data_IF_491539394817
#
_entry.id   IF_491539394817
#
_cell.length_a   1.000
_cell.length_b   1.000
_cell.length_c   1.000
_cell.angle_alpha   90.00
_cell.angle_beta   90.00
_cell.angle_gamma   90.00
#
_symmetry.space_group_name_H-M   'P 1'
#
loop_
_entity.id
_entity.type
_entity.pdbx_description
1 polymer ?
#
# COMPACT_ATOMS: atom_id res chain seq x y z
N UNK A 1 -24.68 12.31 -4.67
CA UNK A 1 -24.51 10.57 -4.09
C UNK A 1 -25.74 10.73 -2.87
N UNK A 2 -26.36 9.42 -2.72
CA UNK A 2 -27.44 9.80 -1.77
C UNK A 2 -26.92 8.37 -0.69
N UNK A 3 -27.06 8.72 0.97
CA UNK A 3 -26.33 8.17 1.40
C UNK A 3 -26.39 6.77 1.07
N UNK A 4 -27.85 5.88 0.43
CA UNK A 4 -28.55 4.53 0.58
C UNK A 4 -27.50 4.24 -0.45
N UNK A 5 -27.12 4.53 -1.66
CA UNK A 5 -26.28 4.06 -2.61
C UNK A 5 -24.43 4.05 -1.80
N UNK A 6 -24.37 5.07 -1.31
CA UNK A 6 -23.22 4.26 -0.47
C UNK A 6 -22.80 3.72 0.63
N UNK A 7 -24.30 3.66 1.21
CA UNK A 7 -24.24 2.19 1.86
C UNK A 7 -24.41 0.80 1.79
N UNK A 8 -25.05 1.12 -0.12
CA UNK A 8 -25.28 -0.46 -0.77
C UNK A 8 -23.94 -0.99 -1.32
N UNK A 9 -23.17 -0.08 -1.33
CA UNK A 9 -21.87 0.17 -2.35
C UNK A 9 -20.31 -0.34 -1.02
N UNK A 10 -21.12 0.00 -0.06
CA UNK A 10 -20.07 -0.51 1.39
C UNK A 10 -20.60 -1.98 1.31
N UNK A 11 -21.89 -2.32 1.81
CA UNK A 11 -21.78 -3.83 1.84
C UNK A 11 -21.32 -4.94 0.87
N UNK A 12 -21.52 -4.62 -0.24
CA UNK A 12 -20.88 -4.90 -1.44
C UNK A 12 -19.46 -5.20 -1.23
N UNK A 13 -18.99 -3.79 -0.95
CA UNK A 13 -17.57 -3.95 -0.58
C UNK A 13 -16.83 -5.22 0.61
N UNK A 14 -17.90 -5.15 1.53
CA UNK A 14 -17.66 -5.84 2.92
C UNK A 14 -18.03 -7.09 2.99
N UNK A 15 -19.06 -7.59 2.02
CA UNK A 15 -19.47 -8.84 1.78
C UNK A 15 -19.05 -10.20 1.23
N UNK A 16 -18.75 -11.60 0.90
CA UNK A 16 -18.83 -12.23 0.28
C UNK A 16 -17.63 -13.47 0.39
N UNK A 17 -16.40 -12.77 1.32
CA UNK A 17 -14.92 -13.55 1.33
C UNK A 17 -15.39 -14.77 2.21
N UNK A 18 -14.33 -15.72 2.01
CA UNK A 18 -14.64 -16.86 2.75
C UNK A 18 -14.45 -16.81 4.01
N UNK A 19 -14.40 -17.63 5.36
CA UNK A 19 -14.25 -17.30 6.52
C UNK A 19 -13.05 -17.34 6.89
N UNK A 20 -11.86 -17.80 6.29
CA UNK A 20 -10.28 -17.74 6.24
C UNK A 20 -10.10 -16.70 5.99
N UNK A 21 -10.32 -15.82 4.91
CA UNK A 21 -10.11 -13.98 4.83
C UNK A 21 -10.31 -13.29 5.94
N UNK A 22 -11.54 -13.51 6.24
CA UNK A 22 -12.16 -12.67 7.49
C UNK A 22 -10.92 -12.67 8.94
N UNK A 23 -10.52 -13.93 8.98
CA UNK A 23 -9.49 -14.33 10.27
C UNK A 23 -8.76 -13.70 9.95
N UNK A 24 -7.69 -13.93 8.88
CA UNK A 24 -6.71 -13.07 8.20
C UNK A 24 -6.67 -11.67 8.57
N UNK A 25 -7.94 -10.72 8.05
CA UNK A 25 -8.44 -9.68 8.01
C UNK A 25 -7.86 -8.99 9.39
N UNK A 26 -8.64 -10.15 10.16
CA UNK A 26 -9.05 -9.42 11.72
C UNK A 26 -7.47 -9.73 12.16
N UNK A 27 -6.61 -11.16 12.02
CA UNK A 27 -5.49 -11.19 12.55
C UNK A 27 -4.67 -9.84 12.02
N UNK A 28 -4.50 -9.45 11.11
CA UNK A 28 -3.77 -8.45 10.68
C UNK A 28 -4.00 -6.90 11.29
N UNK A 29 -5.66 -6.48 11.29
CA UNK A 29 -6.20 -5.45 12.50
C UNK A 29 -5.64 -5.32 13.63
N UNK A 30 -5.69 -6.67 14.43
CA UNK A 30 -5.12 -7.00 15.61
C UNK A 30 -3.29 -6.56 15.76
N UNK A 31 -2.72 -7.22 14.90
CA UNK A 31 -1.13 -6.43 14.85
C UNK A 31 -1.21 -5.50 14.85
N UNK A 32 -1.76 -4.88 13.75
CA UNK A 32 -1.43 -3.26 13.60
C UNK A 32 -1.94 -2.42 14.58
N UNK A 33 -3.46 -2.49 15.45
CA UNK A 33 -3.44 -1.92 16.83
C UNK A 33 -2.05 -2.10 17.73
N UNK A 34 -1.20 -2.93 17.51
CA UNK A 34 -0.73 -2.71 18.45
C UNK A 34 0.77 -2.67 18.11
N UNK A 35 0.62 -1.87 16.65
CA UNK A 35 2.56 -1.24 16.74
C UNK A 35 2.82 -0.19 16.48
N UNK A 36 3.11 0.01 17.96
CA UNK A 36 3.51 1.13 19.00
C UNK A 36 5.00 1.41 18.92
N UNK A 37 5.91 0.27 18.66
CA UNK A 37 7.22 0.09 18.47
C UNK A 37 7.92 1.48 17.34
N UNK A 38 7.27 0.99 16.06
CA UNK A 38 7.98 1.98 14.92
C UNK A 38 7.51 3.25 15.03
N UNK A 39 5.95 3.34 15.59
CA UNK A 39 5.01 4.97 15.52
C UNK A 39 5.85 5.89 16.91
N UNK A 40 6.26 5.23 17.85
CA UNK A 40 7.09 5.84 19.15
C UNK A 40 8.47 5.39 19.31
N UNK A 41 9.19 5.12 18.58
CA UNK A 41 10.57 4.79 18.48
C UNK A 41 11.77 5.87 19.09
N UNK A 42 11.49 6.59 17.99
CA UNK A 42 11.87 7.99 18.00
C UNK A 42 12.15 8.89 19.00
N UNK A 43 11.09 8.83 20.13
CA UNK A 43 10.59 9.70 20.69
C UNK A 43 11.19 8.64 21.88
N UNK A 44 10.81 6.97 22.06
CA UNK A 44 11.39 6.39 23.20
C UNK A 44 13.09 6.93 23.51
N UNK A 45 14.20 6.49 22.11
CA UNK A 45 15.54 6.96 21.57
C UNK A 45 16.04 8.18 22.38
N UNK A 46 14.81 9.34 21.72
CA UNK A 46 15.46 10.65 22.26
C UNK A 46 15.06 10.99 23.35
N UNK A 47 14.10 11.07 23.95
CA UNK A 47 12.83 11.56 25.33
C UNK A 47 13.56 11.16 25.88
N UNK A 48 13.16 9.77 26.07
CA UNK A 48 13.40 8.91 27.35
C UNK A 48 15.05 8.46 27.54
N UNK A 49 15.70 8.08 26.50
CA UNK A 49 16.95 7.27 26.45
C UNK A 49 17.83 8.36 26.57
N UNK A 50 17.71 9.46 26.29
CA UNK A 50 18.63 10.70 25.79
C UNK A 50 19.59 10.43 24.23
N UNK A 51 19.24 9.47 23.55
CA UNK A 51 20.40 9.22 22.26
C UNK A 51 19.93 10.59 21.30
N UNK A 52 20.63 10.47 20.45
CA UNK A 52 20.84 11.62 19.57
C UNK A 52 19.33 11.31 18.28
N UNK A 53 18.74 12.32 17.56
CA UNK A 53 18.12 12.11 16.46
C UNK A 53 18.78 11.04 15.36
N UNK A 54 20.07 11.38 15.07
CA UNK A 54 20.98 10.41 13.95
C UNK A 54 20.99 9.06 14.22
N UNK A 55 21.03 8.80 15.80
CA UNK A 55 20.90 7.50 16.26
C UNK A 55 19.68 6.77 16.11
N UNK A 56 18.84 7.57 16.82
CA UNK A 56 17.18 7.00 16.10
C UNK A 56 16.67 6.77 15.11
N UNK A 57 17.47 7.88 13.90
CA UNK A 57 17.35 7.57 12.42
C UNK A 57 17.74 6.64 12.14
N UNK A 58 19.17 6.22 12.35
CA UNK A 58 20.54 5.11 12.10
C UNK A 58 19.08 3.54 12.76
N UNK A 59 18.89 3.44 13.86
CA UNK A 59 18.04 2.20 14.14
C UNK A 59 16.36 2.03 13.84
N UNK A 60 16.18 3.20 13.38
CA UNK A 60 14.61 2.97 12.11
C UNK A 60 15.23 2.56 10.85
N UNK A 61 16.70 3.51 10.28
CA UNK A 61 16.68 2.44 8.80
C UNK A 61 17.44 1.15 9.31
N UNK A 62 17.71 0.65 10.54
CA UNK A 62 18.27 -0.86 10.21
C UNK A 62 16.65 -1.51 10.51
N UNK A 63 16.07 -1.23 11.04
CA UNK A 63 14.63 -1.71 10.54
C UNK A 63 14.21 -2.21 9.33
N UNK A 64 14.67 -0.73 8.51
CA UNK A 64 13.93 -0.90 7.12
C UNK A 64 14.88 -1.74 6.40
N UNK A 65 16.49 -2.09 6.78
CA UNK A 65 17.23 -2.85 6.35
C UNK A 65 16.87 -4.41 6.58
N UNK A 66 16.53 -4.37 7.53
CA UNK A 66 15.85 -5.76 8.05
C UNK A 66 14.64 -6.33 7.04
N UNK A 67 13.85 -5.17 7.06
CA UNK A 67 12.61 -5.52 6.20
C UNK A 67 13.65 -5.81 4.72
N UNK A 68 14.63 -5.73 4.19
CA UNK A 68 15.10 -5.65 2.62
C UNK A 68 15.30 -7.50 2.68
N UNK A 69 16.27 -7.51 3.77
CA UNK A 69 16.47 -9.23 4.21
C UNK A 69 15.58 -9.86 4.22
N UNK A 70 13.82 -9.38 4.89
CA UNK A 70 13.10 -10.50 5.33
C UNK A 70 12.12 -10.60 4.45
N UNK A 71 12.10 -9.92 3.21
CA UNK A 71 11.01 -9.95 2.13
C UNK A 71 11.46 -11.40 0.76
N UNK A 72 12.95 -11.59 1.09
CA UNK A 72 13.14 -12.50 0.18
C UNK A 72 13.65 -13.93 0.72
N UNK A 73 13.56 -13.76 2.13
CA UNK A 73 13.82 -14.65 3.51
C UNK A 73 12.32 -14.97 3.54
N UNK A 74 11.43 -14.72 3.62
CA UNK A 74 9.85 -14.59 4.00
C UNK A 74 9.31 -15.50 2.95
N UNK A 75 9.39 -15.18 1.28
CA UNK A 75 9.48 -15.91 -0.09
C UNK A 75 9.44 -17.32 0.47
N UNK A 76 11.19 -17.50 0.10
CA UNK A 76 11.80 -18.85 0.35
C UNK A 76 11.13 -19.76 1.78
N UNK A 77 10.54 -18.87 2.74
CA UNK A 77 9.78 -19.84 4.43
C UNK A 77 8.41 -19.90 3.65
N UNK A 78 7.69 -19.36 2.95
CA UNK A 78 6.31 -19.28 2.15
C UNK A 78 6.34 -20.83 1.48
N UNK A 79 7.33 -20.09 0.55
CA UNK A 79 7.33 -21.69 -0.23
C UNK A 79 7.99 -23.04 0.53
N UNK A 80 8.87 -22.72 1.30
CA UNK A 80 9.44 -24.34 1.67
C UNK A 80 8.34 -25.05 2.73
N UNK A 81 7.80 -23.44 3.86
CA UNK A 81 7.13 -24.24 5.19
C UNK A 81 6.01 -24.56 4.80
N UNK A 82 5.54 -23.53 3.72
CA UNK A 82 3.78 -23.04 3.53
C UNK A 82 3.51 -21.66 4.40
N UNK A 83 2.13 -21.24 4.27
CA UNK A 83 1.86 -20.15 4.71
C UNK A 83 1.87 -20.11 5.71
N UNK A 84 0.98 -20.67 6.31
CA UNK A 84 0.83 -20.71 7.74
C UNK A 84 1.91 -21.05 8.91
N UNK A 85 2.69 -21.55 8.71
CA UNK A 85 4.05 -21.67 9.54
C UNK A 85 5.15 -20.77 9.22
N UNK A 86 5.18 -20.28 8.03
CA UNK A 86 5.51 -19.04 8.21
C UNK A 86 5.43 -17.67 8.65
N UNK A 87 3.60 -17.41 8.73
CA UNK A 87 3.02 -16.75 9.58
C UNK A 87 3.18 -16.55 10.76
N UNK A 88 3.04 -18.02 11.65
CA UNK A 88 3.17 -18.17 12.50
C UNK A 88 4.75 -18.10 13.14
N UNK A 89 5.66 -18.28 12.80
CA UNK A 89 7.20 -18.08 13.12
C UNK A 89 7.40 -17.10 12.90
N UNK A 90 7.28 -16.64 11.99
CA UNK A 90 7.57 -14.50 12.05
C UNK A 90 7.00 -13.86 12.70
N UNK A 91 5.95 -14.03 12.73
CA UNK A 91 4.85 -12.94 14.30
C UNK A 91 5.61 -13.15 15.29
N UNK A 92 5.63 -14.75 15.80
CA UNK A 92 6.60 -14.84 16.92
C UNK A 92 7.31 -14.56 17.32
N UNK A 93 8.70 -14.22 16.11
CA UNK A 93 9.81 -14.02 16.42
C UNK A 93 9.88 -12.07 16.20
N UNK A 94 8.49 -11.64 15.47
CA UNK A 94 8.71 -10.37 16.11
C UNK A 94 7.95 -10.18 17.34
N UNK A 95 7.31 -10.39 18.27
CA UNK A 95 6.71 -10.51 18.84
C UNK A 95 7.92 -10.69 20.39
N UNK A 96 8.94 -11.77 19.87
CA UNK A 96 10.18 -11.91 21.05
C UNK A 96 10.60 -10.61 20.88
N UNK A 97 10.94 -10.10 19.79
CA UNK A 97 11.80 -8.55 20.03
C UNK A 97 11.03 -7.57 20.30
N UNK A 98 9.87 -7.51 20.26
CA UNK A 98 9.12 -6.45 21.13
C UNK A 98 9.06 -6.63 22.29
N UNK A 99 9.33 -7.50 22.57
CA UNK A 99 8.76 -7.82 24.33
C UNK A 99 10.42 -7.96 24.69
N UNK A 100 11.69 -7.89 24.14
CA UNK A 100 12.93 -8.32 24.22
C UNK A 100 12.98 -6.22 24.40
N UNK A 101 12.75 -5.28 23.84
CA UNK A 101 12.72 -4.11 23.72
C UNK A 101 12.09 -3.30 25.41
N UNK A 102 11.51 -4.33 25.70
CA UNK A 102 10.36 -3.80 27.01
C UNK A 102 11.78 -3.75 28.21
N UNK A 103 13.02 -4.68 28.18
CA UNK A 103 13.80 -5.40 28.82
C UNK A 103 15.30 -4.69 28.15
N UNK A 104 15.38 -4.68 27.53
CA UNK A 104 17.26 -3.80 26.81
C UNK A 104 16.86 -2.28 26.83
N UNK A 105 18.23 -2.09 27.54
CA UNK A 105 18.18 -0.47 27.39
C UNK A 105 19.28 -0.06 26.99
N UNK A 106 20.19 -1.20 26.12
CA UNK A 106 21.85 -0.64 25.56
C UNK A 106 21.55 -0.28 24.29
N UNK A 107 21.91 0.87 23.82
CA UNK A 107 21.53 1.20 22.41
C UNK A 107 21.78 0.69 21.28
N UNK A 108 23.28 -0.21 20.96
CA UNK A 108 23.12 -1.42 20.00
C UNK A 108 22.22 -2.29 20.48
N UNK A 109 22.27 -2.92 21.54
CA UNK A 109 21.18 -3.77 21.93
C UNK A 109 19.92 -3.68 21.38
N UNK A 110 19.33 -2.15 21.64
CA UNK A 110 18.10 -2.07 20.68
C UNK A 110 18.09 -2.24 19.36
N UNK A 111 18.78 -1.34 18.99
CA UNK A 111 19.62 -1.44 17.32
C UNK A 111 19.77 -3.19 16.67
N UNK A 112 19.80 -4.01 17.43
CA UNK A 112 19.90 -4.98 16.62
C UNK A 112 18.54 -6.11 17.03
N UNK A 113 18.02 -5.62 17.96
CA UNK A 113 16.79 -6.23 18.27
C UNK A 113 15.26 -5.44 16.97
N UNK A 114 15.71 -4.42 17.12
CA UNK A 114 14.92 -3.72 15.50
C UNK A 114 15.26 -3.91 14.54
N UNK A 115 16.39 -4.11 13.97
CA UNK A 115 17.05 -4.89 13.05
C UNK A 115 16.10 -6.53 12.61
N UNK A 116 16.51 -7.20 13.70
CA UNK A 116 15.46 -8.44 13.62
C UNK A 116 14.33 -8.35 13.56
N UNK A 117 13.66 -7.55 14.68
CA UNK A 117 12.16 -7.48 14.25
C UNK A 117 11.97 -6.88 12.63
N UNK A 118 12.70 -5.89 12.17
CA UNK A 118 12.30 -5.67 11.23
C UNK A 118 12.35 -6.94 9.85
N UNK A 119 13.36 -7.78 10.22
CA UNK A 119 13.50 -9.14 9.24
C UNK A 119 11.97 -9.94 9.72
N UNK A 120 11.94 -9.51 10.67
CA UNK A 120 10.58 -10.95 10.97
C UNK A 120 9.34 -10.46 10.45
N UNK A 121 8.93 -9.18 10.94
CA UNK A 121 8.03 -8.25 10.27
C UNK A 121 7.47 -8.64 9.06
N UNK A 122 8.92 -8.36 8.02
CA UNK A 122 8.67 -8.59 6.77
C UNK A 122 8.74 -9.74 5.73
N UNK A 123 9.35 -10.58 6.74
CA UNK A 123 9.33 -11.81 6.24
C UNK A 123 7.28 -12.51 5.88
N UNK A 124 6.60 -11.80 7.07
CA UNK A 124 5.25 -12.44 7.01
C UNK A 124 4.54 -12.17 5.59
N UNK A 125 5.02 -10.97 5.00
CA UNK A 125 4.21 -10.04 4.16
C UNK A 125 4.13 -10.78 3.11
N UNK A 126 4.75 -11.96 2.45
CA UNK A 126 4.77 -12.81 1.34
C UNK A 126 3.55 -13.66 1.41
N UNK A 127 3.23 -14.25 2.64
CA UNK A 127 2.74 -15.58 3.35
C UNK A 127 1.37 -14.85 3.14
N UNK A 128 0.89 -13.46 3.76
CA UNK A 128 0.25 -12.81 3.97
C UNK A 128 -0.72 -12.83 2.46
N UNK A 129 -0.05 -11.96 1.34
CA UNK A 129 0.03 -12.10 0.25
C UNK A 129 -0.54 -12.93 -0.71
N UNK A 130 0.26 -14.31 -0.59
CA UNK A 130 -0.19 -15.35 -1.47
C UNK A 130 -1.65 -16.20 -0.22
N UNK A 131 -1.49 -15.87 0.85
CA UNK A 131 -2.49 -16.84 1.58
C UNK A 131 -4.27 -16.23 0.58
N UNK A 132 -3.97 -14.60 0.88
CA UNK A 132 -5.12 -13.63 0.13
C UNK A 132 -5.28 -13.95 -1.26
N UNK A 133 -4.51 -14.21 -2.01
CA UNK A 133 -4.54 -14.63 -3.67
C UNK A 133 -4.78 -16.53 -3.48
N UNK A 134 -4.97 -17.44 -2.45
CA UNK A 134 -4.95 -18.90 -2.53
C UNK A 134 -6.57 -18.95 -2.08
N UNK A 135 -6.97 -17.94 -1.11
CA UNK A 135 -8.47 -17.87 -0.65
C UNK A 135 -9.75 -17.36 -1.51
N UNK A 136 -9.73 -16.17 -2.29
CA UNK A 136 -10.26 -15.87 -3.13
C UNK A 136 -10.24 -16.03 -4.67
N UNK A 137 -11.44 -16.06 -5.15
CA UNK A 137 -11.64 -16.02 -6.78
C UNK A 137 -10.72 -15.02 -7.31
N UNK A 138 -9.86 -15.01 -8.43
CA UNK A 138 -9.01 -14.24 -9.27
C UNK A 138 -9.72 -12.69 -9.57
N UNK A 139 -11.12 -12.87 -9.82
CA UNK A 139 -11.78 -11.55 -10.37
C UNK A 139 -11.86 -10.89 -9.02
N UNK A 140 -11.65 -11.44 -7.67
CA UNK A 140 -12.17 -10.56 -6.94
C UNK A 140 -11.17 -10.18 -5.97
N UNK A 141 -9.47 -10.84 -5.99
CA UNK A 141 -8.14 -10.55 -5.09
C UNK A 141 -7.96 -9.11 -5.34
N UNK A 142 -8.44 -8.04 -6.12
CA UNK A 142 -8.11 -6.70 -6.17
C UNK A 142 -9.01 -6.55 -5.00
N UNK A 143 -10.30 -6.57 -4.72
CA UNK A 143 -11.05 -5.98 -4.25
C UNK A 143 -10.50 -6.36 -2.19
N UNK A 144 -9.87 -7.86 -2.16
CA UNK A 144 -9.69 -8.80 -0.71
C UNK A 144 -8.22 -8.29 -0.53
N UNK A 145 -7.53 -7.22 -1.11
CA UNK A 145 -6.28 -6.65 -1.47
C UNK A 145 -6.74 -5.74 -0.81
N UNK A 146 -7.28 -4.65 -1.51
CA UNK A 146 -8.04 -3.15 -0.89
C UNK A 146 -8.77 -3.01 0.68
N UNK A 147 -9.60 -4.31 0.85
CA UNK A 147 -9.56 -4.43 2.49
C UNK A 147 -8.62 -4.80 3.28
N UNK A 148 -7.56 -5.17 2.68
CA UNK A 148 -6.42 -5.96 3.34
C UNK A 148 -5.81 -4.94 4.04
N UNK A 149 -5.63 -3.65 2.74
CA UNK A 149 -5.33 -2.41 3.08
C UNK A 149 -5.63 -1.19 4.37
N UNK A 150 -7.13 -1.59 3.89
CA UNK A 150 -8.41 -1.11 5.20
C UNK A 150 -8.03 -1.27 6.30
N UNK A 151 -7.68 -2.53 7.08
CA UNK A 151 -7.21 -2.83 8.31
C UNK A 151 -6.14 -2.58 8.58
N UNK A 152 -5.15 -2.60 7.76
CA UNK A 152 -3.55 -2.24 7.99
C UNK A 152 -3.61 -0.11 8.63
N UNK A 153 -4.59 0.27 7.97
CA UNK A 153 -4.55 1.48 8.07
C UNK A 153 -5.29 1.68 9.71
N UNK A 154 -6.82 1.75 9.46
CA UNK A 154 -7.40 1.57 10.20
C UNK A 154 -6.70 0.77 11.87
N UNK A 155 -5.71 0.17 11.70
CA UNK A 155 -5.23 -0.18 13.47
C UNK A 155 -4.08 0.66 13.58
N UNK A 156 -3.45 1.11 12.55
CA UNK A 156 -2.45 1.85 12.69
C UNK A 156 -2.82 3.14 13.15
N UNK A 157 -4.49 3.83 12.81
CA UNK A 157 -4.98 4.76 13.26
C UNK A 157 -5.11 4.93 14.60
N UNK A 158 -5.67 3.10 15.36
CA UNK A 158 -6.03 2.85 16.12
C UNK A 158 -4.70 2.89 17.20
N UNK A 159 -3.43 2.84 16.57
CA UNK A 159 -2.52 2.10 17.27
C UNK A 159 -1.80 3.72 17.92
N UNK A 160 -1.87 4.48 16.54
CA UNK A 160 -1.27 6.16 16.98
C UNK A 160 -2.06 6.71 18.18
N UNK A 161 -3.49 6.73 17.80
CA UNK A 161 -4.52 7.73 18.59
C UNK A 161 -4.04 6.36 20.50
N UNK A 162 -3.68 5.34 20.60
CA UNK A 162 -3.48 4.48 21.74
C UNK A 162 -1.98 4.71 22.54
N UNK A 163 -1.68 5.59 21.53
CA UNK A 163 -0.25 5.78 21.59
C UNK A 163 0.45 6.94 22.66
N UNK A 164 -0.82 7.61 22.62
CA UNK A 164 -0.92 8.90 23.71
C UNK A 164 -1.03 8.33 25.24
N UNK A 165 -1.48 7.33 25.19
CA UNK A 165 -1.32 6.21 26.71
C UNK A 165 0.54 5.98 26.97
N UNK A 166 1.43 6.54 25.79
CA UNK A 166 2.82 6.53 26.15
C UNK A 166 2.94 6.96 27.46
N UNK A 167 2.56 8.48 27.47
CA UNK A 167 2.68 9.95 28.61
C UNK A 167 2.33 9.27 29.63
N UNK A 168 1.48 7.95 30.41
CA UNK A 168 1.19 7.73 31.23
C UNK A 168 1.59 6.01 31.59
N UNK A 169 1.69 5.29 30.62
CA UNK A 169 2.04 3.50 31.02
C UNK A 169 3.41 3.88 30.58
N UNK A 170 4.28 4.73 30.04
CA UNK A 170 5.45 4.64 29.58
C UNK A 170 5.71 3.97 28.18
N UNK A 171 6.55 4.21 27.58
CA UNK A 171 7.14 3.52 25.94
C UNK A 171 7.34 1.86 26.25
N UNK A 172 7.87 1.43 27.52
CA UNK A 172 8.19 -0.13 27.75
C UNK A 172 6.47 -1.03 27.60
N UNK A 173 5.88 -0.02 28.19
CA UNK A 173 4.33 -0.72 28.56
C UNK A 173 3.90 -1.37 27.13
N UNK A 174 3.93 0.01 26.10
CA UNK A 174 3.53 -0.45 24.74
C UNK A 174 4.26 -1.29 23.82
N UNK A 175 5.88 -1.12 24.08
CA UNK A 175 6.37 -2.76 23.48
C UNK A 175 5.78 -3.72 23.92
N UNK A 176 5.38 -4.20 24.74
CA UNK A 176 4.64 -5.03 25.40
C UNK A 176 3.14 -4.94 24.81
N UNK A 177 2.41 -4.40 24.77
CA UNK A 177 1.29 -4.45 24.17
C UNK A 177 1.56 -4.91 22.47
N UNK A 178 2.70 -4.11 21.95
CA UNK A 178 2.70 -4.60 20.81
C UNK A 178 3.15 -6.05 20.64
N UNK A 179 3.56 -6.53 21.78
CA UNK A 179 4.62 -8.18 21.69
C UNK A 179 3.13 -9.10 21.82
N UNK A 180 1.96 -8.71 22.90
CA UNK A 180 0.66 -9.23 23.09
C UNK A 180 0.27 -8.98 21.59
N UNK A 181 0.28 -8.15 21.14
CA UNK A 181 -1.05 -8.11 19.94
C UNK A 181 -0.87 -8.58 19.19
N UNK A 182 0.75 -8.82 18.85
CA UNK A 182 1.29 -9.89 17.39
C UNK A 182 1.35 -11.24 18.18
N UNK A 183 1.62 -11.36 18.93
CA UNK A 183 1.07 -13.02 19.65
C UNK A 183 -0.05 -13.39 19.46
N UNK A 184 -1.43 -12.16 20.03
CA UNK A 184 -2.40 -12.77 19.03
C UNK A 184 -2.73 -12.76 18.48
N UNK A 185 -1.93 -12.64 17.08
CA UNK A 185 -2.65 -12.61 15.60
C UNK A 185 -1.63 -13.74 15.52
N UNK A 186 -0.67 -14.31 15.55
CA UNK A 186 -0.09 -15.62 15.47
C UNK A 186 -1.17 -16.89 16.22
N UNK A 187 -1.79 -16.49 17.44
CA UNK A 187 -2.50 -17.38 17.61
C UNK A 187 -3.75 -17.65 16.71
N UNK A 188 -3.89 -16.60 16.62
CA UNK A 188 -5.33 -16.34 15.00
C UNK A 188 -5.16 -17.00 14.50
N UNK A 189 -4.05 -16.73 13.93
CA UNK A 189 -3.16 -17.70 12.01
C UNK A 189 -3.44 -19.15 12.76
N UNK A 190 -2.66 -19.38 13.93
CA UNK A 190 -2.71 -20.96 14.27
C UNK A 190 -3.90 -21.36 14.35
N UNK A 191 -4.93 -20.66 15.29
CA UNK A 191 -6.02 -21.35 15.68
C UNK A 191 -7.36 -21.55 14.28
N UNK A 192 -6.98 -20.33 13.52
CA UNK A 192 -8.36 -19.87 12.57
C UNK A 192 -7.89 -20.38 11.06
N UNK A 193 -6.64 -20.11 10.66
CA UNK A 193 -5.96 -20.25 8.95
C UNK A 193 -5.59 -21.69 9.20
N UNK A 194 -6.49 -22.51 7.89
CA UNK A 194 -6.03 -23.45 7.41
C UNK A 194 -4.86 -23.06 6.66
N UNK A 195 -3.88 -24.24 6.23
CA UNK A 195 -2.72 -24.15 5.53
C UNK A 195 -3.28 -24.22 3.95
N UNK A 196 -3.22 -22.99 3.28
CA UNK A 196 -2.98 -22.54 1.96
C UNK A 196 -2.38 -22.68 0.93
N UNK A 197 -0.92 -23.49 0.97
CA UNK A 197 -0.20 -23.62 0.42
C UNK A 197 -0.90 -24.72 -0.84
N UNK A 198 -0.96 -24.80 -2.30
CA UNK A 198 -1.24 -25.00 -3.42
C UNK A 198 -0.54 -26.73 -3.55
N UNK A 199 -0.75 -27.73 -3.80
CA UNK A 199 0.70 -28.91 -3.32
C UNK A 199 0.79 -28.52 -5.20
N UNK A 200 2.31 -28.47 -5.05
CA UNK A 200 3.60 -27.60 -5.90
C UNK A 200 2.81 -28.01 -7.61
N UNK A 201 2.88 -26.57 -8.18
CA UNK A 201 2.82 -26.57 -9.38
C UNK A 201 3.90 -27.12 -10.37
N UNK A 202 3.68 -28.50 -10.04
CA UNK A 202 4.51 -29.24 -11.68
C UNK A 202 4.04 -28.80 -12.96
N UNK A 203 5.28 -28.45 -13.36
CA UNK A 203 5.13 -28.68 -15.11
C UNK A 203 4.33 -29.93 -15.69
N UNK A 204 3.83 -29.78 -16.43
CA UNK A 204 3.17 -31.35 -17.51
C UNK A 204 3.94 -32.11 -17.44
N UNK A 205 5.23 -32.26 -16.66
CA UNK A 205 6.16 -33.12 -16.56
C UNK A 205 7.03 -33.74 -15.21
N UNK A 206 6.13 -32.84 -14.09
CA UNK A 206 6.92 -32.94 -13.04
C UNK A 206 7.57 -32.24 -12.25
N UNK A 207 8.16 -31.06 -13.19
CA UNK A 207 9.60 -30.62 -13.02
C UNK A 207 9.32 -29.04 -12.02
N UNK A 208 9.90 -28.33 -11.42
CA UNK A 208 9.74 -27.22 -10.73
C UNK A 208 10.21 -26.08 -12.25
N UNK A 209 9.15 -25.35 -12.74
CA UNK A 209 8.87 -24.55 -13.49
C UNK A 209 10.64 -23.54 -13.40
N UNK A 210 11.36 -23.61 -14.55
CA UNK A 210 11.88 -22.34 -13.91
C UNK A 210 12.18 -21.12 -14.32
N UNK A 211 11.97 -20.39 -13.39
CA UNK A 211 11.76 -18.90 -13.52
C UNK A 211 12.90 -18.35 -14.90
N UNK A 212 12.64 -17.90 -15.85
CA UNK A 212 13.48 -17.22 -16.38
C UNK A 212 14.66 -16.20 -16.08
N UNK A 213 15.64 -16.58 -15.88
CA UNK A 213 17.28 -15.59 -15.30
C UNK A 213 17.19 -14.60 -16.37
N UNK A 214 16.13 -13.66 -16.42
CA UNK A 214 16.46 -12.36 -17.12
C UNK A 214 17.45 -11.58 -15.78
N UNK A 215 17.98 -10.50 -15.95
CA UNK A 215 18.96 -9.93 -15.29
C UNK A 215 18.51 -8.28 -14.52
N UNK A 216 18.52 -7.94 -13.36
CA UNK A 216 17.91 -6.75 -12.97
C UNK A 216 18.54 -5.51 -13.44
N UNK A 217 19.95 -6.13 -13.63
CA UNK A 217 20.90 -4.85 -14.55
C UNK A 217 19.66 -4.63 -15.64
N UNK A 218 19.58 -5.35 -16.36
CA UNK A 218 18.52 -5.23 -17.61
C UNK A 218 17.39 -4.03 -17.57
N UNK A 219 16.95 -4.20 -16.26
CA UNK A 219 15.65 -3.49 -16.01
C UNK A 219 15.53 -2.19 -16.33
N UNK A 220 17.02 -1.88 -15.35
CA UNK A 220 17.70 -0.56 -15.02
C UNK A 220 18.10 0.35 -16.64
N UNK A 221 18.40 -0.61 -17.55
CA UNK A 221 18.57 -0.26 -18.62
C UNK A 221 17.46 0.70 -19.37
N UNK A 222 15.97 0.81 -19.51
CA UNK A 222 14.73 1.16 -19.66
C UNK A 222 14.99 2.43 -19.60
N UNK A 223 14.87 3.64 -20.72
CA UNK A 223 15.11 4.55 -20.06
C UNK A 223 13.38 5.52 -19.47
N UNK A 224 13.06 5.12 -19.85
CA UNK A 224 11.43 5.74 -18.88
C UNK A 224 11.25 4.97 -17.58
N UNK A 225 11.72 4.00 -17.61
CA UNK A 225 11.64 2.69 -16.39
C UNK A 225 12.54 3.36 -15.42
N UNK A 226 13.73 3.52 -15.55
CA UNK A 226 14.34 3.65 -14.65
C UNK A 226 14.43 5.22 -14.85
N UNK A 227 14.08 6.43 -15.08
CA UNK A 227 13.29 7.45 -14.44
C UNK A 227 12.10 7.66 -13.65
N UNK A 228 11.49 6.68 -14.12
CA UNK A 228 10.22 6.09 -12.95
C UNK A 228 10.87 6.21 -11.61
N UNK A 229 11.76 5.02 -11.81
CA UNK A 229 12.59 4.45 -10.23
C UNK A 229 13.18 5.73 -9.91
N UNK A 230 13.73 6.51 -10.59
CA UNK A 230 14.59 7.29 -9.64
C UNK A 230 13.74 8.82 -8.69
N UNK A 231 12.74 9.18 -9.95
CA UNK A 231 11.64 10.03 -9.39
C UNK A 231 11.12 9.33 -8.25
N UNK A 232 10.51 8.23 -8.05
CA UNK A 232 10.00 7.16 -6.88
C UNK A 232 10.93 7.22 -6.26
N UNK A 233 12.31 7.05 -6.15
CA UNK A 233 12.82 7.36 -4.92
C UNK A 233 13.21 8.26 -4.04
N UNK A 234 12.85 9.59 -4.74
CA UNK A 234 12.88 11.10 -4.24
C UNK A 234 11.39 11.15 -3.44
N UNK A 235 10.35 10.64 -4.18
CA UNK A 235 9.31 10.51 -3.47
C UNK A 235 9.50 9.78 -2.12
N UNK A 236 9.71 8.30 -2.09
CA UNK A 236 9.73 7.69 -1.11
C UNK A 236 11.06 8.51 -0.07
N UNK A 237 11.98 9.08 -0.50
CA UNK A 237 12.92 9.51 0.37
C UNK A 237 11.87 11.06 1.10
N UNK A 238 11.47 11.76 0.76
CA UNK A 238 10.17 12.44 1.29
C UNK A 238 9.03 11.75 2.39
N UNK A 239 8.61 11.01 1.76
CA UNK A 239 7.50 10.07 2.75
C UNK A 239 7.88 8.89 3.60
N UNK A 240 9.27 9.18 3.37
CA UNK A 240 10.20 8.30 4.73
C UNK A 240 10.67 9.07 5.73
N UNK A 241 11.20 10.85 5.57
CA UNK A 241 11.71 11.49 6.68
C UNK A 241 10.67 11.96 8.11
N UNK A 242 9.70 12.09 7.33
CA UNK A 242 8.92 12.40 8.78
C UNK A 242 8.24 10.88 9.75
N UNK A 243 8.55 9.78 9.49
CA UNK A 243 8.79 8.97 10.72
C UNK A 243 9.83 9.10 11.56
N UNK A 244 11.03 9.97 11.51
CA UNK A 244 11.72 10.49 12.79
C UNK A 244 11.33 12.91 12.62
N UNK A 245 11.66 12.94 11.15
CA UNK A 245 11.13 14.73 11.50
C UNK A 245 9.72 15.14 12.33
N UNK A 246 8.87 14.25 12.11
CA UNK A 246 7.28 14.83 12.60
C UNK A 246 7.57 14.58 13.73
N UNK A 247 7.86 13.39 15.08
CA UNK A 247 7.80 13.28 16.51
C UNK A 247 8.66 14.38 16.33
N UNK A 248 9.83 14.39 16.08
CA UNK A 248 10.66 15.13 16.71
C UNK A 248 10.97 16.80 16.95
N UNK A 249 10.12 17.44 15.88
CA UNK A 249 9.86 18.69 15.10
C UNK A 249 8.76 18.81 16.38
N UNK A 250 7.98 18.10 16.64
CA UNK A 250 7.00 18.21 17.53
C UNK A 250 6.93 18.35 19.08
N UNK A 251 7.87 17.56 19.19
CA UNK A 251 8.41 17.14 20.97
C UNK A 251 9.52 18.46 21.27
N UNK A 252 10.24 18.95 20.25
CA UNK A 252 11.30 20.58 20.09
C UNK A 252 10.21 21.25 20.55
N UNK A 253 8.86 21.31 19.76
CA UNK A 253 8.09 22.70 20.17
C UNK A 253 6.84 22.79 21.62
N UNK A 254 7.78 21.79 22.30
CA UNK A 254 6.62 20.77 23.66
C UNK A 254 5.76 20.70 23.23
N UNK A 255 5.03 19.82 22.29
CA UNK A 255 3.97 19.14 22.23
C UNK A 255 4.38 18.02 23.04
N UNK A 256 3.21 17.18 23.53
CA UNK A 256 2.97 15.68 24.06
C UNK A 256 3.30 14.61 23.34
N UNK A 257 3.81 13.63 23.46
CA UNK A 257 3.58 12.31 22.34
C UNK A 257 2.11 12.26 22.36
N UNK A 258 0.94 12.35 23.15
CA UNK A 258 -0.09 12.09 22.50
C UNK A 258 -0.89 12.92 22.11
N UNK A 259 -0.55 14.36 21.10
CA UNK A 259 -0.19 15.09 20.32
C UNK A 259 -0.03 14.20 18.89
N UNK A 260 1.17 13.91 19.12
CA UNK A 260 1.95 13.38 18.22
C UNK A 260 1.34 12.05 17.50
N UNK A 261 0.76 11.19 18.49
CA UNK A 261 -0.16 10.21 18.36
C UNK A 261 -1.37 10.35 17.61
N UNK A 262 -2.18 11.46 17.71
CA UNK A 262 -3.30 11.89 17.57
C UNK A 262 -2.82 12.37 15.67
N UNK A 263 -2.01 13.35 16.04
CA UNK A 263 -1.97 13.99 14.50
C UNK A 263 -1.13 12.63 13.38
N UNK A 264 -0.70 12.03 13.85
CA UNK A 264 -0.09 10.82 12.69
C UNK A 264 -1.36 9.93 12.44
N UNK A 265 -2.06 9.79 13.54
CA UNK A 265 -3.52 9.32 13.36
C UNK A 265 -4.54 9.53 12.24
N UNK A 266 -4.25 10.92 11.88
CA UNK A 266 -5.01 11.51 11.29
C UNK A 266 -4.63 10.82 9.86
N UNK A 267 -3.63 10.30 9.37
CA UNK A 267 -3.33 9.84 8.26
C UNK A 267 -3.87 8.68 8.06
N UNK A 268 -4.35 7.43 8.91
CA UNK A 268 -4.93 6.64 8.55
C UNK A 268 -6.31 6.76 8.56
N UNK A 269 -7.01 8.05 9.29
CA UNK A 269 -8.49 7.98 9.07
C UNK A 269 -8.53 8.66 8.21
N UNK A 270 -8.00 9.50 7.84
CA UNK A 270 -8.17 10.34 5.97
C UNK A 270 -7.96 8.73 4.99
N UNK A 271 -7.01 7.89 5.02
CA UNK A 271 -6.72 7.18 4.21
C UNK A 271 -8.39 6.19 3.74
N UNK A 272 -8.95 5.33 5.38
CA UNK A 272 -10.15 4.73 5.31
C UNK A 272 -11.12 5.42 4.87
N UNK A 273 -11.43 7.09 5.26
CA UNK A 273 -12.41 7.73 4.87
C UNK A 273 -12.39 8.42 3.59
N UNK A 274 -11.22 8.17 2.85
CA UNK A 274 -11.83 9.06 1.51
C UNK A 274 -10.63 8.42 0.62
N UNK A 275 -10.16 7.14 0.93
CA UNK A 275 -9.48 6.29 -0.56
C UNK A 275 -10.43 5.78 -1.75
N UNK A 276 -11.57 5.67 -1.46
CA UNK A 276 -12.72 5.58 -2.62
C UNK A 276 -12.78 6.50 -3.07
N UNK A 277 -13.15 7.98 -2.70
CA UNK A 277 -13.36 8.71 -3.50
C UNK A 277 -12.11 9.57 -3.72
N UNK A 278 -11.16 9.59 -3.67
CA UNK A 278 -9.75 9.77 -4.42
C UNK A 278 -9.44 9.00 -5.45
N UNK A 279 -9.78 7.64 -5.70
CA UNK A 279 -9.82 6.65 -6.20
C UNK A 279 -10.58 7.09 -7.83
N UNK A 280 -11.96 7.52 -7.24
CA UNK A 280 -12.57 8.30 -8.31
C UNK A 280 -12.84 9.43 -9.01
N UNK A 281 -12.13 10.05 -8.16
CA UNK A 281 -11.53 11.07 -8.86
C UNK A 281 -10.38 11.37 -9.52
N UNK A 282 -9.53 10.14 -9.83
CA UNK A 282 -8.24 9.78 -10.24
C UNK A 282 -8.21 8.69 -11.60
N UNK A 283 -9.17 7.73 -11.16
CA UNK A 283 -9.60 7.07 -12.76
C UNK A 283 -9.24 7.32 -13.66
N UNK A 284 -10.06 8.69 -14.18
CA UNK A 284 -9.91 8.63 -16.04
C UNK A 284 -8.56 9.82 -15.86
N UNK A 285 -7.43 10.04 -14.87
CA UNK A 285 -6.49 11.08 -15.48
C UNK A 285 -5.55 10.49 -15.96
N UNK A 286 -4.45 11.20 -16.20
CA UNK A 286 -3.00 11.01 -17.14
C UNK A 286 -2.38 10.72 -15.58
N UNK A 287 -1.33 9.36 -15.66
CA UNK A 287 -0.73 8.90 -14.63
C UNK A 287 -0.03 10.04 -14.03
N UNK A 288 0.73 10.44 -15.26
CA UNK A 288 2.32 11.89 -15.50
C UNK A 288 1.04 13.23 -14.41
N UNK A 289 0.28 13.63 -14.81
CA UNK A 289 -0.46 14.19 -13.97
C UNK A 289 -0.57 14.49 -12.69
N UNK A 290 -0.85 12.50 -12.45
CA UNK A 290 -1.40 12.11 -10.62
C UNK A 290 -0.01 11.66 -10.34
N UNK A 291 0.78 11.54 -10.52
CA UNK A 291 2.14 11.60 -10.40
C UNK A 291 3.11 12.70 -9.71
N UNK A 292 3.03 13.63 -10.88
CA UNK A 292 3.59 15.38 -10.50
C UNK A 292 2.44 15.90 -9.08
N UNK A 293 0.94 15.94 -9.46
CA UNK A 293 -0.19 16.17 -8.32
C UNK A 293 0.56 15.77 -6.86
N UNK A 294 0.43 14.64 -7.01
CA UNK A 294 0.93 13.73 -5.21
C UNK A 294 2.44 14.45 -5.27
N UNK A 295 3.13 14.85 -5.77
CA UNK A 295 4.76 14.98 -5.44
C UNK A 295 4.76 16.20 -4.93
N UNK A 296 3.86 17.08 -5.88
CA UNK A 296 3.59 18.45 -5.09
C UNK A 296 2.72 18.50 -4.07
N UNK A 297 1.85 17.60 -3.72
CA UNK A 297 1.41 17.49 -2.56
C UNK A 297 1.76 16.61 -1.07
N UNK A 298 2.65 16.11 -1.63
CA UNK A 298 3.89 15.81 -0.64
C UNK A 298 5.08 17.39 -0.16
N UNK A 299 5.08 17.73 -1.22
CA UNK A 299 6.40 18.94 -0.96
C UNK A 299 5.56 20.01 0.15
N UNK A 300 4.28 20.40 -0.39
CA UNK A 300 3.10 21.49 -0.07
C UNK A 300 3.13 21.15 1.61
N UNK A 301 2.54 19.58 1.64
CA UNK A 301 2.20 19.40 3.21
C UNK A 301 3.72 19.44 3.91
N UNK A 302 4.68 18.20 3.60
CA UNK A 302 5.68 18.21 4.58
C UNK A 302 6.86 19.55 4.37
N UNK A 303 6.48 20.67 3.12
CA UNK A 303 6.89 21.61 3.80
C UNK A 303 6.23 22.94 4.69
N UNK A 304 5.11 22.32 4.49
CA UNK A 304 4.58 23.79 5.50
C UNK A 304 4.57 23.28 6.98
N UNK A 305 4.86 21.73 7.28
CA UNK A 305 5.44 21.39 8.79
C UNK A 305 6.30 22.23 8.87
N UNK A 306 7.04 23.08 8.65
CA UNK A 306 8.03 24.13 8.99
C UNK A 306 7.20 25.17 9.62
N UNK A 307 6.04 25.42 9.38
CA UNK A 307 5.67 26.58 9.54
C UNK A 307 4.31 26.28 10.72
N UNK A 308 4.39 25.27 11.00
CA UNK A 308 3.26 24.38 12.00
C UNK A 308 4.05 24.60 13.36
N UNK A 309 2.86 25.30 14.33
CA UNK A 309 3.12 25.38 15.84
C UNK A 309 1.78 25.00 16.59
N UNK A 310 1.22 24.15 16.16
CA UNK A 310 0.11 23.44 17.06
C UNK A 310 -0.71 22.36 16.43
N UNK A 311 -1.23 21.27 16.99
CA UNK A 311 -1.37 19.89 17.33
C UNK A 311 -2.15 20.27 15.61
N UNK A 312 -3.10 21.54 15.23
CA UNK A 312 -4.14 21.39 14.88
C UNK A 312 -3.30 21.86 13.06
N UNK A 313 -1.97 22.34 13.10
CA UNK A 313 -1.41 22.82 12.16
C UNK A 313 -0.78 21.75 11.87
N UNK A 314 -0.15 20.86 12.60
CA UNK A 314 0.63 19.37 12.11
C UNK A 314 -0.42 18.79 11.31
N UNK A 315 -1.72 18.30 12.17
CA UNK A 315 -2.68 17.51 11.47
C UNK A 315 -3.03 18.49 10.12
N UNK A 316 -3.21 19.32 9.97
CA UNK A 316 -3.59 20.15 8.40
C UNK A 316 -2.72 19.59 7.95
N UNK A 317 -1.41 19.92 7.57
CA UNK A 317 -0.31 19.74 7.42
C UNK A 317 -0.23 18.00 6.73
N UNK A 318 -0.60 16.51 7.70
CA UNK A 318 -1.06 15.67 7.48
C UNK A 318 -2.05 14.93 6.70
N UNK A 319 -2.58 16.04 6.81
CA UNK A 319 -3.73 15.66 5.48
C UNK A 319 -3.48 15.87 3.94
N UNK A 320 -2.54 17.03 3.87
CA UNK A 320 -1.99 17.06 2.83
C UNK A 320 -1.04 16.42 2.14
N UNK A 321 -0.45 16.22 2.70
CA UNK A 321 0.76 14.90 2.02
C UNK A 321 -0.04 13.45 2.09
N UNK A 322 -0.64 13.39 3.13
CA UNK A 322 -1.23 11.84 2.63
C UNK A 322 -2.81 11.36 1.76
N UNK A 323 -3.41 12.78 1.55
CA UNK A 323 -3.86 13.00 -0.11
C UNK A 323 -2.93 12.82 -1.22
N UNK A 324 -1.76 13.35 -1.27
CA UNK A 324 -0.37 12.65 -1.92
C UNK A 324 -0.09 11.50 -1.95
N UNK A 325 -0.33 10.57 -1.50
CA UNK A 325 0.19 9.30 -0.96
C UNK A 325 -1.08 8.20 -1.02
N UNK A 326 -2.64 8.64 -1.57
CA UNK A 326 -3.40 8.26 -1.67
C UNK A 326 -3.95 8.14 -3.13
N UNK A 327 -2.71 9.36 -3.63
CA UNK A 327 -3.15 9.49 -5.52
C UNK A 327 -1.36 8.57 -6.09
N UNK A 328 -0.50 8.48 -5.40
CA UNK A 328 0.60 8.38 -5.51
C UNK A 328 0.59 6.92 -5.76
N UNK A 329 0.79 5.72 -4.83
CA UNK A 329 0.52 4.39 -4.28
C UNK A 329 0.22 3.60 -5.10
N UNK A 330 -1.26 4.04 -5.65
CA UNK A 330 -2.05 3.58 -7.03
C UNK A 330 -1.54 3.99 -8.03
N UNK A 331 -1.09 5.19 -8.60
CA UNK A 331 -0.60 5.67 -9.97
C UNK A 331 0.59 5.05 -10.49
N UNK A 332 1.35 4.93 -9.04
CA UNK A 332 3.10 4.47 -9.40
C UNK A 332 3.14 2.86 -9.28
N UNK A 333 2.14 2.13 -8.89
CA UNK A 333 1.85 0.78 -8.81
C UNK A 333 1.09 0.83 -10.47
N UNK A 334 0.57 1.45 -10.87
CA UNK A 334 -0.15 1.47 -12.56
C UNK A 334 0.91 1.75 -13.53
N UNK A 335 1.42 2.48 -13.04
CA UNK A 335 2.62 3.16 -13.97
C UNK A 335 4.16 2.02 -14.26
N UNK A 336 4.05 1.39 -13.12
CA UNK A 336 5.18 0.38 -13.18
C UNK A 336 4.30 -0.88 -13.92
N UNK A 337 3.78 -1.14 -13.90
CA UNK A 337 2.91 -2.28 -14.56
C UNK A 337 2.62 -2.00 -15.99
N UNK A 338 2.43 -0.71 -16.88
CA UNK A 338 2.11 -0.30 -18.06
C UNK A 338 3.36 -0.51 -18.70
N UNK A 339 4.63 0.30 -17.53
CA UNK A 339 6.22 -0.16 -18.14
C UNK A 339 6.70 -1.29 -18.36
N UNK A 340 6.24 -2.28 -17.71
CA UNK A 340 6.40 -3.66 -17.67
C UNK A 340 6.08 -4.23 -18.64
N UNK A 341 7.05 -5.28 -19.27
CA UNK A 341 7.25 -6.39 -20.57
C UNK A 341 6.21 -7.57 -19.62
N UNK A 342 5.36 -8.29 -20.15
CA UNK A 342 4.26 -9.42 -19.27
C UNK A 342 5.54 -10.23 -18.68
N UNK A 343 6.47 -10.85 -19.49
CA UNK A 343 7.53 -11.66 -19.12
C UNK A 343 8.51 -11.06 -17.75
N UNK A 344 8.91 -9.84 -17.71
CA UNK A 344 9.53 -9.21 -16.74
C UNK A 344 8.81 -8.33 -15.52
N UNK A 345 7.25 -8.47 -15.48
CA UNK A 345 6.87 -7.47 -14.15
C UNK A 345 7.24 -8.22 -13.31
N UNK A 346 8.01 -8.74 -12.60
CA UNK A 346 8.30 -8.95 -11.13
C UNK A 346 9.71 -8.46 -11.25
N UNK A 347 10.24 -8.37 -11.57
CA UNK A 347 11.78 -7.39 -12.09
C UNK A 347 11.55 -6.53 -11.86
N UNK A 348 10.17 -5.51 -12.83
CA UNK A 348 10.07 -4.62 -12.67
C UNK A 348 9.63 -3.92 -11.41
N UNK A 349 8.48 -4.29 -10.71
CA UNK A 349 8.32 -4.66 -9.12
C UNK A 349 8.87 -4.90 -7.98
N UNK A 350 10.30 -5.56 -8.31
CA UNK A 350 11.62 -5.85 -7.77
C UNK A 350 12.53 -4.52 -7.55
N UNK A 351 12.87 -3.99 -8.53
CA UNK A 351 13.81 -2.61 -8.93
C UNK A 351 13.32 -1.41 -7.97
N UNK A 352 11.31 -1.44 -8.35
CA UNK A 352 10.46 -0.18 -7.95
C UNK A 352 10.44 -0.43 -6.38
N UNK A 353 10.48 -1.40 -5.75
CA UNK A 353 10.22 -1.83 -4.08
C UNK A 353 11.60 -1.51 -4.00
N UNK A 354 13.10 -1.66 -4.19
CA UNK A 354 14.52 -1.07 -4.03
C UNK A 354 14.36 0.08 -3.78
N UNK A 355 13.02 0.84 -4.33
CA UNK A 355 12.82 2.71 -3.88
C UNK A 355 12.84 2.69 -2.66
N UNK A 356 11.80 1.74 -1.97
CA UNK A 356 11.91 2.02 -0.37
C UNK A 356 12.50 1.28 0.33
N UNK A 357 13.69 0.51 0.00
CA UNK A 357 13.93 0.04 0.52
C UNK A 357 15.35 0.62 0.52
N UNK A 358 15.53 1.62 0.17
CA UNK A 358 16.86 2.59 -0.18
C UNK A 358 16.25 3.58 0.47
N UNK A 359 15.19 4.51 0.01
CA UNK A 359 14.52 5.24 1.09
C UNK A 359 14.56 5.52 2.65
N UNK A 360 13.65 3.63 2.67
CA UNK A 360 13.65 3.24 4.33
C UNK A 360 14.95 3.34 5.53
N UNK A 361 16.26 3.39 4.54
CA UNK A 361 17.35 3.36 5.09
C UNK A 361 17.85 4.83 4.91
N UNK A 362 18.13 5.22 3.76
CA UNK A 362 18.62 6.66 3.44
C UNK A 362 18.72 7.63 4.41
N UNK A 363 16.57 7.61 4.85
CA UNK A 363 15.99 9.10 4.86
C UNK A 363 15.80 9.00 6.19
N UNK A 364 15.58 7.99 7.14
CA UNK A 364 15.68 7.98 8.37
C UNK A 364 17.00 8.24 9.07
N UNK A 365 18.32 7.88 8.42
CA UNK A 365 19.31 8.35 8.98
C UNK A 365 19.86 10.12 8.61
N UNK A 366 19.02 10.33 7.39
CA UNK A 366 19.59 12.16 7.09
C UNK A 366 18.28 12.96 7.70
N UNK A 367 17.26 12.39 7.90
CA UNK A 367 16.22 13.02 8.75
C UNK A 367 17.09 13.22 9.98
N UNK A 368 17.29 12.09 11.01
CA UNK A 368 18.02 12.56 12.31
C UNK A 368 19.28 13.24 11.94
N UNK A 369 20.16 13.01 10.95
CA UNK A 369 21.67 14.13 11.52
C UNK A 369 20.96 16.01 10.65
N UNK A 370 20.45 15.74 10.03
CA UNK A 370 19.18 17.32 9.95
C UNK A 370 19.02 17.70 11.33
N UNK A 371 18.13 16.91 11.59
CA UNK A 371 17.16 17.42 13.42
C UNK A 371 18.73 17.76 14.36
N UNK A 372 19.13 16.93 14.25
CA UNK A 372 20.31 17.00 14.93
C UNK A 372 21.58 18.18 14.92
N UNK A 373 21.86 19.02 13.71
CA UNK A 373 22.50 19.41 12.76
C UNK A 373 22.26 21.06 12.81
N UNK A 374 21.26 20.71 11.41
CA UNK A 374 21.20 22.38 11.36
C UNK A 374 19.43 22.90 11.75
N UNK A 375 18.93 21.61 12.13
CA UNK A 375 17.88 21.39 12.52
C UNK A 375 16.28 20.73 11.88
N UNK A 376 15.07 21.13 12.25
CA UNK A 376 13.79 20.39 11.70
C UNK A 376 13.51 21.02 10.69
N UNK A 377 13.37 22.67 10.42
CA UNK A 377 13.09 23.40 9.54
C UNK A 377 14.13 23.37 8.40
N UNK A 378 15.29 23.00 8.29
CA UNK A 378 16.14 22.18 6.88
C UNK A 378 15.65 21.33 6.12
N UNK A 379 15.19 20.15 7.28
CA UNK A 379 14.45 18.71 6.98
C UNK A 379 13.37 19.21 5.89
N UNK A 380 12.16 19.43 6.62
CA UNK A 380 10.84 20.44 5.64
C UNK A 380 11.31 20.93 4.58
N UNK A 381 11.97 21.69 4.85
CA UNK A 381 12.61 22.65 3.52
C UNK A 381 13.52 21.90 2.00
N UNK A 382 14.04 20.82 3.01
CA UNK A 382 14.68 19.87 1.69
C UNK A 382 13.49 18.98 1.25
N UNK A 383 12.77 18.46 2.22
CA UNK A 383 11.37 17.42 1.67
C UNK A 383 10.52 18.01 0.92
N UNK A 384 10.58 19.51 0.81
CA UNK A 384 9.95 20.11 0.31
C UNK A 384 10.39 20.64 -1.36
N UNK A 385 11.71 20.55 -1.53
CA UNK A 385 12.57 21.28 -2.65
C UNK A 385 12.58 19.41 -3.15
N UNK A 386 12.88 18.27 -2.43
CA UNK A 386 13.03 17.20 -3.42
C UNK A 386 11.55 16.79 -3.66
N UNK A 387 10.22 17.13 -3.10
CA UNK A 387 9.24 17.07 -3.56
C UNK A 387 8.78 17.61 -4.86
N UNK A 388 9.20 19.04 -4.76
CA UNK A 388 9.13 19.56 -6.31
C UNK A 388 9.75 19.04 -7.09
N UNK A 389 11.36 18.87 -7.32
CA UNK A 389 11.80 18.42 -8.05
C UNK A 389 11.43 17.20 -8.14
N UNK A 390 10.35 16.03 -8.03
CA UNK A 390 10.11 14.84 -8.34
C UNK A 390 9.12 15.56 -8.77
N UNK A 391 8.02 15.99 -8.92
CA UNK A 391 6.79 16.71 -9.76
C UNK A 391 6.89 17.22 -10.89
N UNK A 392 8.49 18.08 -11.00
CA UNK A 392 8.71 18.74 -12.27
C UNK A 392 9.25 17.50 -12.89
N UNK A 393 9.88 16.46 -12.46
CA UNK A 393 10.58 15.26 -13.06
C UNK A 393 9.33 15.01 -14.15
N UNK A 394 8.62 14.33 -13.29
CA UNK A 394 7.49 13.42 -13.95
C UNK A 394 7.00 14.26 -14.84
N UNK A 395 6.49 15.35 -14.80
CA UNK A 395 5.97 16.35 -15.89
C UNK A 395 6.86 16.62 -17.20
N UNK A 396 7.89 16.24 -16.78
CA UNK A 396 9.17 17.09 -17.88
C UNK A 396 9.25 15.46 -18.99
N UNK A 397 9.56 14.65 -17.90
CA UNK A 397 10.44 13.21 -18.35
C UNK A 397 9.73 12.16 -18.41
N UNK A 398 8.41 11.74 -18.27
CA UNK A 398 7.96 11.19 -18.21
C UNK A 398 6.38 11.30 -19.23
N UNK A 399 5.93 12.43 -19.35
CA UNK A 399 4.92 13.01 -20.35
C UNK A 399 4.44 12.02 -21.48
N UNK A 400 5.44 11.52 -22.31
CA UNK A 400 5.69 11.05 -23.60
C UNK A 400 5.66 9.65 -23.34
N UNK A 401 6.65 9.50 -22.51
CA UNK A 401 6.18 7.77 -22.08
C UNK A 401 5.09 7.13 -21.37
N UNK A 402 4.19 7.98 -21.15
CA UNK A 402 2.72 7.67 -20.14
C UNK A 402 1.74 8.27 -20.53
N UNK A 403 2.01 9.06 -21.61
CA UNK A 403 1.15 9.52 -23.06
C UNK A 403 -0.45 8.13 -22.76
N UNK A 404 -1.57 8.83 -22.70
CA UNK A 404 -2.12 7.68 -23.71
C UNK A 404 -2.35 7.67 -25.10
N UNK A 405 -1.58 6.65 -25.65
CA UNK A 405 -1.80 6.50 -27.09
C UNK A 405 -3.17 6.59 -27.95
N UNK A 406 -3.40 7.12 -28.78
CA UNK A 406 -5.06 7.34 -28.92
C UNK A 406 -5.49 6.01 -29.43
N UNK A 407 -6.96 5.88 -28.17
CA UNK A 407 -7.78 4.91 -28.92
C UNK A 407 -7.36 4.63 -30.85
N UNK A 408 -6.21 3.25 -31.10
CA UNK A 408 -6.34 3.20 -33.04
C UNK A 408 -8.18 2.94 -32.74
N UNK A 409 -8.77 3.95 -33.25
CA UNK A 409 -10.24 3.72 -33.64
C UNK A 409 -9.91 3.33 -35.14
N UNK A 410 -10.05 1.45 -34.80
CA UNK A 410 -10.13 0.32 -36.01
C UNK A 410 -10.80 0.84 -36.47
N UNK A 411 -10.96 1.97 -38.04
CA UNK A 411 -12.13 2.50 -38.41
C UNK A 411 -13.37 1.48 -39.12
N UNK A 412 -14.04 1.34 -38.78
CA UNK A 412 -14.66 0.64 -39.32
C UNK A 412 -15.12 0.61 -41.11
N UNK A 413 -14.81 1.89 -41.53
CA UNK A 413 -14.45 1.92 -42.51
C UNK A 413 -13.00 1.09 -43.90
N UNK A 414 -12.49 0.63 -42.66
CA UNK A 414 -11.45 -0.48 -43.33
C UNK A 414 -11.97 -1.45 -43.92
N UNK A 415 -13.57 -2.32 -43.65
CA UNK A 415 -13.94 -3.29 -44.02
C UNK A 415 -14.64 -2.90 -44.90
N UNK A 416 -14.93 -1.82 -45.83
CA UNK A 416 -15.28 -1.97 -47.22
C UNK A 416 -14.72 -1.83 -48.48
N UNK A 417 -13.50 -1.63 -47.70
CA UNK A 417 -12.24 -2.56 -49.20
C UNK A 417 -11.98 -3.79 -49.06
N UNK A 418 -13.08 -4.80 -48.85
CA UNK A 418 -12.75 -6.29 -49.10
C UNK A 418 -13.18 -6.23 -50.72
N UNK A 419 -12.01 -7.05 -51.34
CA UNK A 419 -12.73 -6.99 -52.87
C UNK A 419 -13.65 -8.16 -52.75
N UNK A 420 -14.62 -7.31 -53.29
CA UNK A 420 -16.01 -7.84 -54.20
C UNK A 420 -15.21 -8.66 -55.03
N UNK A 421 -15.12 -10.24 -55.07
CA UNK A 421 -15.74 -11.40 -55.58
C UNK A 421 -14.08 -11.93 -55.52
N UNK A 422 -14.57 -12.92 -54.35
CA UNK A 422 -14.21 -14.69 -54.30
C UNK A 422 -15.43 -15.45 -54.05
N UNK A 423 -15.63 -16.14 -54.91
CA UNK A 423 -16.73 -17.20 -54.87
C UNK A 423 -17.04 -17.90 -53.76
N UNK A 424 -17.99 -17.41 -52.96
CA UNK A 424 -18.49 -17.59 -51.68
C UNK A 424 -19.25 -19.50 -51.83
N UNK A 425 -18.68 -20.17 -52.83
CA UNK A 425 -18.94 -21.65 -53.11
C UNK A 425 -18.72 -23.03 -52.49
N UNK A 426 -17.07 -22.23 -51.59
CA UNK A 426 -15.92 -24.02 -51.01
C UNK A 426 -15.87 -23.46 -49.21
N UNK A 427 -16.72 -23.44 -48.50
CA UNK A 427 -16.63 -23.15 -47.24
C UNK A 427 -17.71 -24.20 -46.96
N UNK A 428 -17.27 -25.56 -46.54
CA UNK A 428 -17.94 -26.29 -45.75
C UNK A 428 -18.38 -25.77 -44.06
N UNK A 429 -19.63 -26.00 -44.06
CA UNK A 429 -19.93 -25.64 -42.30
C UNK A 429 -19.73 -25.09 -41.40
N UNK A 430 -19.87 -23.40 -41.45
CA UNK A 430 -20.06 -23.02 -40.30
C UNK A 430 -21.50 -22.16 -39.79
N UNK A 431 -22.18 -23.42 -39.42
CA UNK A 431 -23.58 -23.13 -39.36
C UNK A 431 -24.14 -23.38 -37.88
N UNK A 432 -23.06 -23.34 -36.82
CA UNK A 432 -23.36 -23.56 -35.29
C UNK A 432 -23.08 -22.86 -33.82
N UNK A 433 -22.68 -21.35 -34.51
CA UNK A 433 -21.73 -20.78 -33.45
C UNK A 433 -21.88 -19.41 -33.49
N UNK A 434 -23.50 -18.64 -34.13
CA UNK A 434 -24.58 -17.21 -33.57
C UNK A 434 -25.58 -17.38 -33.36
N UNK A 435 -26.08 -18.34 -32.38
CA UNK A 435 -27.17 -17.90 -31.37
C UNK A 435 -27.02 -16.90 -30.19
N UNK A 436 -27.27 -15.47 -30.77
CA UNK A 436 -27.18 -14.22 -29.74
C UNK A 436 -28.56 -13.76 -29.82
N UNK A 437 -29.55 -13.70 -29.04
CA UNK A 437 -30.88 -13.04 -29.55
C UNK A 437 -30.77 -11.78 -29.72
N UNK A 438 -31.46 -10.76 -30.68
CA UNK A 438 -31.85 -9.66 -30.90
C UNK A 438 -32.46 -9.03 -29.96
N UNK A 439 -32.32 -7.93 -29.77
CA UNK A 439 -32.99 -7.21 -28.82
C UNK A 439 -33.72 -6.29 -30.05
N UNK A 440 -35.07 -6.84 -29.99
CA UNK A 440 -35.96 -5.96 -30.12
C UNK A 440 -37.39 -5.94 -29.69
N UNK A 441 -37.42 -6.83 -29.21
CA UNK A 441 -39.29 -6.96 -28.31
C UNK A 441 -38.95 -6.43 -26.92
N UNK A 442 -38.63 -4.94 -26.67
CA UNK A 442 -39.82 -4.31 -25.40
C UNK A 442 -39.94 -2.78 -25.91
N UNK A 443 -40.75 -2.87 -26.46
CA UNK A 443 -41.44 -1.64 -27.27
C UNK A 443 -43.36 -1.79 -27.70
N UNK A 444 -43.62 -3.16 -26.87
CA UNK A 444 -45.46 -3.07 -27.13
C UNK A 444 -46.04 -3.80 -25.52
N UNK A 445 -45.64 -3.31 -24.99
CA UNK A 445 -46.57 -3.01 -23.56
C UNK A 445 -47.11 -1.79 -23.02
N UNK A 446 -47.08 -1.01 -23.63
CA UNK A 446 -47.63 0.16 -23.69
C UNK A 446 -48.83 0.45 -24.64
N UNK A 447 -50.55 0.07 -24.66
CA UNK A 447 -51.08 0.85 -24.94
C UNK A 447 -52.41 0.07 -25.77
N UNK A 448 -53.00 -1.33 -25.27
CA UNK A 448 -54.74 -1.43 -25.61
C UNK A 448 -55.42 -2.27 -24.28
N UNK A 449 -55.83 -1.62 -23.38
CA UNK A 449 -56.87 -2.00 -22.75
C UNK A 449 -58.20 -1.17 -23.13
N UNK A 450 -59.30 -0.98 -23.79
CA UNK A 450 -60.30 -0.61 -24.01
C UNK A 450 -61.81 -0.76 -23.12
N UNK A 451 -61.99 0.62 -22.55
CA UNK A 451 -63.29 0.48 -21.93
C UNK A 451 -64.04 0.01 -22.54
N UNK A 452 -65.16 -0.43 -21.08
CA UNK A 452 -66.21 -0.69 -20.70
C UNK A 452 -66.68 -0.13 -19.57
N UNK A 453 -67.66 0.82 -18.87
CA UNK A 453 -68.30 0.61 -18.13
C UNK A 453 -69.92 0.63 -18.50
N UNK A 454 -70.71 -0.41 -17.84
CA UNK A 454 -71.03 0.57 -16.68
C UNK A 454 -71.92 -0.15 -15.61
N UNK A 455 -72.17 0.70 -14.36
CA UNK A 455 -72.74 1.19 -13.31
C UNK A 455 -73.30 -0.38 -11.67
N UNK A 456 -73.80 0.42 -10.95
CA UNK A 456 -74.55 -0.10 -10.21
C UNK A 456 -73.71 -0.52 -8.17
N UNK A 457 -74.30 0.32 -7.50
CA UNK A 457 -74.22 0.26 -6.29
C UNK A 457 -74.13 -1.11 -5.59
N UNK A 458 -73.19 -0.81 -4.65
CA UNK A 458 -73.80 -1.02 -3.13
C UNK A 458 -72.71 -0.55 -2.00
#
# INVERSE_FOLDING_TARGET
MTIASLRRSARTTVSGFPEGFWWLWLSTLVNRTGAFVLTFLSLYLTVELGHSAWFAGLVVALHGLGGVAGSPLGGALTDRWGRRPTMITMHLAAAACAAALAFVTSAWGIAAIVLLMGVAMQAVRPSINAAIADMVPAHEVRRAYALNYWALNLGFAIAAIGGGAAAFLGYRTLFVVDAVATTLCAVIVFLRLQETRPEGRTDTAGEPVAEEKVSMLTVLRDAPFRTLVLLNLLVCLVFTAPWIGLPLTMAGQGLAPSAYGVVIAVNGIVIVGFQLLVNKLTDKRSPVVLLSLSSLLFALGTGATALAGSSVAFAATVVVWTVGEMIHVPTNAAATARLAPEHARGRYQGVMGMSWAVAGFVAPIGAGAIVDGPGPDVLWVATATIGVVAAVGYFIRLRKALAEEPEETTDLTDLTDLPEHRDLADLPELTDLLELPRLTDLTEAEGKDTGKSPSVSS
#
